data_IF_310851973238
#
_entry.id   IF_310851973238
#
_cell.length_a   1.000
_cell.length_b   1.000
_cell.length_c   1.000
_cell.angle_alpha   90.00
_cell.angle_beta   90.00
_cell.angle_gamma   90.00
#
_symmetry.space_group_name_H-M   'P 1'
#
loop_
_entity.id
_entity.type
_entity.pdbx_description
1 polymer ?
#
# COMPACT_ATOMS: atom_id res chain seq x y z
N UNK A 1 -18.65 -17.87 -20.93
CA UNK A 1 -17.82 -17.76 -19.77
C UNK A 1 -18.30 -19.23 -18.95
N UNK A 2 -17.98 -20.59 -19.00
CA UNK A 2 -18.18 -21.17 -17.81
C UNK A 2 -18.41 -20.97 -16.98
N UNK A 3 -19.97 -21.09 -16.06
CA UNK A 3 -20.30 -20.91 -14.65
C UNK A 3 -19.46 -21.63 -13.86
N UNK A 4 -18.98 -20.75 -12.94
CA UNK A 4 -18.18 -21.50 -11.78
C UNK A 4 -19.00 -22.22 -10.85
N UNK A 5 -18.59 -23.57 -10.55
CA UNK A 5 -20.14 -23.79 -9.96
C UNK A 5 -19.76 -23.51 -8.23
N UNK A 6 -20.74 -23.30 -7.91
CA UNK A 6 -20.59 -22.81 -5.88
C UNK A 6 -20.17 -21.44 -6.40
N UNK A 7 -19.95 -20.80 -7.10
CA UNK A 7 -20.06 -19.46 -6.95
C UNK A 7 -20.65 -18.08 -6.58
N UNK A 8 -22.17 -19.08 -6.35
CA UNK A 8 -23.25 -17.95 -5.77
C UNK A 8 -23.37 -17.81 -4.45
N UNK A 9 -22.18 -18.39 -3.56
CA UNK A 9 -22.12 -18.24 -2.37
C UNK A 9 -21.41 -18.09 -1.33
N UNK A 10 -20.83 -17.85 -0.77
CA UNK A 10 -19.44 -17.91 0.36
C UNK A 10 -19.46 -16.46 0.78
N UNK A 11 -17.71 -16.25 1.80
CA UNK A 11 -17.15 -14.65 1.77
C UNK A 11 -15.80 -15.37 1.01
N UNK A 12 -15.82 -13.44 0.41
CA UNK A 12 -14.31 -13.39 0.02
C UNK A 12 -13.44 -12.29 0.64
N UNK A 13 -12.22 -12.54 0.63
CA UNK A 13 -11.40 -11.81 2.02
C UNK A 13 -10.79 -11.03 1.41
N UNK A 14 -10.72 -9.05 0.94
CA UNK A 14 -9.95 -8.48 0.01
C UNK A 14 -9.44 -8.03 1.30
N UNK A 15 -7.50 -7.67 1.16
CA UNK A 15 -6.96 -6.97 1.86
C UNK A 15 -6.16 -5.72 0.82
N UNK A 16 -6.10 -4.92 1.68
CA UNK A 16 -5.12 -3.82 1.07
C UNK A 16 -4.52 -2.91 1.86
N UNK A 17 -3.35 -2.66 1.27
CA UNK A 17 -2.12 -1.83 2.15
C UNK A 17 -2.70 -0.08 1.77
N UNK A 18 -3.26 0.21 0.57
CA UNK A 18 -3.27 1.88 0.28
C UNK A 18 -4.80 1.98 0.53
N UNK A 19 -4.74 3.07 1.19
CA UNK A 19 -6.69 4.02 0.86
C UNK A 19 -7.06 4.12 -0.25
N UNK A 20 -6.30 4.32 -1.19
CA UNK A 20 -6.86 4.89 -2.58
C UNK A 20 -7.28 3.86 -3.33
N UNK A 21 -7.19 2.38 -3.32
CA UNK A 21 -8.02 1.31 -3.71
C UNK A 21 -9.14 0.85 -2.97
N UNK A 22 -9.60 1.52 -1.71
CA UNK A 22 -10.80 1.37 -1.70
C UNK A 22 -12.22 1.17 -2.24
N UNK A 23 -11.88 2.54 -2.76
CA UNK A 23 -12.85 2.31 -3.82
C UNK A 23 -12.85 1.49 -4.89
N UNK A 24 -12.02 1.59 -5.41
CA UNK A 24 -11.63 0.31 -6.53
C UNK A 24 -12.83 -0.96 -5.64
N UNK A 25 -12.15 -1.35 -4.83
CA UNK A 25 -12.28 -2.76 -4.27
C UNK A 25 -14.20 -2.58 -4.20
N UNK A 26 -14.61 -1.49 -3.11
CA UNK A 26 -15.99 -1.47 -3.02
C UNK A 26 -17.04 -1.26 -4.50
N UNK A 27 -16.57 -1.06 -5.35
CA UNK A 27 -17.24 -0.48 -6.90
C UNK A 27 -16.96 -2.09 -7.47
N UNK A 28 -15.79 -3.12 -7.56
CA UNK A 28 -16.01 -4.06 -7.81
C UNK A 28 -16.74 -5.11 -6.87
N UNK A 29 -16.68 -4.98 -5.52
CA UNK A 29 -17.78 -5.59 -4.96
C UNK A 29 -19.16 -5.52 -5.53
N UNK A 30 -19.47 -4.11 -5.17
CA UNK A 30 -20.99 -4.11 -5.86
C UNK A 30 -21.46 -4.37 -7.28
N UNK A 31 -20.61 -4.17 -7.93
CA UNK A 31 -20.82 -4.35 -9.56
C UNK A 31 -20.64 -6.78 -9.15
N UNK A 32 -19.70 -7.10 -8.81
CA UNK A 32 -19.97 -8.12 -8.72
C UNK A 32 -21.07 -8.73 -7.91
N UNK A 33 -21.65 -8.44 -6.78
CA UNK A 33 -22.51 -8.54 -6.11
C UNK A 33 -24.45 -8.75 -6.74
N UNK A 34 -24.09 -7.83 -8.15
CA UNK A 34 -25.08 -8.02 -8.89
C UNK A 34 -25.58 -9.52 -9.19
N UNK A 35 -24.78 -10.33 -9.58
CA UNK A 35 -24.72 -11.43 -10.24
C UNK A 35 -24.82 -12.33 -9.54
N UNK A 36 -24.34 -12.34 -8.24
CA UNK A 36 -23.65 -13.13 -6.86
C UNK A 36 -24.50 -12.62 -5.52
N UNK A 37 -25.49 -12.10 -5.53
CA UNK A 37 -25.81 -11.85 -4.20
C UNK A 37 -25.61 -12.48 -3.28
N UNK A 38 -25.59 -13.73 -3.43
CA UNK A 38 -24.91 -14.61 -1.88
C UNK A 38 -23.61 -14.37 -1.23
N UNK A 39 -22.85 -13.70 -2.06
CA UNK A 39 -21.28 -13.49 -2.01
C UNK A 39 -21.51 -12.11 -0.84
N UNK A 40 -20.47 -12.78 0.53
CA UNK A 40 -20.18 -11.91 0.92
C UNK A 40 -18.85 -11.64 0.98
N UNK A 41 -18.67 -10.30 1.24
CA UNK A 41 -17.45 -9.17 0.79
C UNK A 41 -16.93 -8.80 2.33
N UNK A 42 -15.40 -9.33 2.47
CA UNK A 42 -14.80 -8.85 4.14
C UNK A 42 -13.28 -7.70 3.66
N UNK A 43 -13.43 -6.74 3.83
CA UNK A 43 -12.42 -5.75 3.28
C UNK A 43 -11.53 -5.89 4.86
N UNK A 44 -9.96 -6.12 4.10
CA UNK A 44 -9.73 -5.96 5.79
C UNK A 44 -7.88 -5.07 5.07
N UNK A 45 -7.46 -4.39 6.34
CA UNK A 45 -6.14 -3.16 6.04
C UNK A 45 -4.85 -4.34 6.63
N UNK A 46 -3.65 -3.69 6.79
CA UNK A 46 -2.38 -3.66 7.26
C UNK A 46 -1.26 -3.38 6.01
N UNK A 47 0.28 -3.96 6.98
CA UNK A 47 1.02 -3.42 6.14
C UNK A 47 1.16 -4.35 4.78
N UNK A 48 2.36 -4.00 3.79
CA UNK A 48 2.17 -5.47 2.68
C UNK A 48 2.66 -6.15 2.98
N UNK A 49 3.40 -6.00 4.19
CA UNK A 49 3.89 -7.82 4.35
C UNK A 49 3.32 -8.66 5.40
N UNK A 50 2.40 -7.91 6.13
CA UNK A 50 1.40 -9.02 7.05
C UNK A 50 0.20 -9.32 5.96
N UNK A 51 -0.73 -8.45 4.54
CA UNK A 51 -0.96 -8.74 4.18
C UNK A 51 -0.23 -10.27 3.12
N UNK A 52 0.56 -10.02 2.36
CA UNK A 52 1.15 -11.18 2.07
C UNK A 52 1.30 -12.25 2.79
N UNK A 53 1.73 -12.27 3.93
CA UNK A 53 1.88 -13.43 5.24
C UNK A 53 0.39 -13.90 5.01
N UNK A 54 -1.05 -12.89 4.94
CA UNK A 54 -1.91 -13.33 5.30
C UNK A 54 -2.30 -14.26 3.88
N UNK A 55 -2.44 -13.66 2.72
CA UNK A 55 -2.26 -14.89 1.56
C UNK A 55 -1.42 -16.03 1.65
N UNK A 56 -0.52 -16.01 2.30
CA UNK A 56 0.29 -17.17 2.24
C UNK A 56 -0.68 -18.47 2.94
N UNK A 57 -1.09 -17.82 3.84
CA UNK A 57 -1.96 -18.65 5.33
C UNK A 57 -3.17 -18.85 4.83
N UNK A 58 -3.49 -18.59 3.64
CA UNK A 58 -5.22 -18.40 3.12
C UNK A 58 -5.87 -17.80 3.85
N UNK A 59 -5.80 -16.74 4.85
CA UNK A 59 -5.83 -15.93 5.79
C UNK A 59 -6.80 -14.87 4.80
N UNK A 60 -7.03 -14.29 3.80
CA UNK A 60 -6.96 -13.59 2.83
C UNK A 60 -7.77 -14.00 1.24
N UNK A 61 -7.89 -14.08 0.00
CA UNK A 61 -7.97 -14.46 -1.15
C UNK A 61 -6.97 -13.57 -1.92
N UNK A 62 -7.48 -11.69 -1.96
CA UNK A 62 -6.98 -11.52 -2.54
C UNK A 62 -5.90 -10.51 -2.13
N UNK A 63 -5.21 -9.21 -2.16
CA UNK A 63 -4.14 -8.40 -1.07
C UNK A 63 -3.84 -7.67 -2.53
N UNK A 64 -3.93 -6.05 -2.24
CA UNK A 64 -3.52 -4.95 -3.30
C UNK A 64 -2.36 -4.65 -2.21
N UNK A 65 -1.03 -4.79 -3.19
CA UNK A 65 -0.09 -4.59 -2.00
C UNK A 65 1.48 -4.24 -2.74
N UNK A 66 2.29 -4.09 -2.16
CA UNK A 66 4.32 -3.53 -3.36
C UNK A 66 4.37 -5.20 -3.09
N UNK A 67 5.04 -5.03 -3.67
CA UNK A 67 5.96 -6.68 -4.34
C UNK A 67 6.33 -7.20 -2.75
N UNK A 68 6.14 -8.36 -2.56
CA UNK A 68 6.73 -9.37 -1.67
C UNK A 68 7.67 -10.41 -2.17
N UNK A 69 8.16 -11.41 -1.82
CA UNK A 69 9.01 -12.61 -2.06
C UNK A 69 8.12 -13.81 -1.70
N UNK A 70 7.71 -14.75 -1.98
CA UNK A 70 7.41 -15.44 -1.90
C UNK A 70 5.28 -15.83 -2.16
N UNK A 71 5.24 -14.67 -2.67
CA UNK A 71 3.46 -15.09 -3.38
C UNK A 71 3.10 -15.81 -4.37
N UNK A 72 2.12 -16.82 -3.64
CA UNK A 72 1.73 -17.57 -4.91
C UNK A 72 1.43 -17.61 -6.14
N UNK A 73 0.89 -16.21 -6.44
CA UNK A 73 0.09 -15.58 -7.58
C UNK A 73 0.48 -13.76 -7.28
N UNK A 74 0.99 -13.23 -8.37
CA UNK A 74 1.16 -11.85 -8.64
C UNK A 74 0.63 -11.79 -9.90
N UNK A 75 -0.39 -10.31 -10.33
CA UNK A 75 -0.21 -9.49 -11.27
C UNK A 75 -0.71 -8.11 -10.56
N UNK A 76 0.79 -7.59 -11.12
CA UNK A 76 1.10 -6.23 -11.37
C UNK A 76 0.38 -5.72 -11.62
N UNK A 77 -0.24 -4.10 -11.30
CA UNK A 77 -0.64 -2.89 -11.48
C UNK A 77 0.20 -2.10 -12.68
N UNK A 78 1.11 -1.34 -11.30
CA UNK A 78 1.82 -0.32 -11.35
C UNK A 78 3.07 0.18 -10.84
N UNK A 79 4.20 0.64 -11.39
CA UNK A 79 4.70 1.22 -10.34
C UNK A 79 4.96 2.38 -9.90
N UNK A 80 5.33 2.16 -8.68
CA UNK A 80 4.77 2.96 -7.25
C UNK A 80 6.33 4.21 -7.21
N UNK A 81 6.30 5.17 -6.40
CA UNK A 81 7.72 5.66 -5.79
C UNK A 81 7.61 6.09 -4.68
N UNK A 82 8.85 5.62 -3.71
CA UNK A 82 8.61 6.50 -2.83
C UNK A 82 9.10 8.00 -2.27
N UNK A 83 8.44 8.55 -2.03
CA UNK A 83 8.43 10.01 -1.67
C UNK A 83 8.37 10.47 -0.39
N UNK A 84 9.93 11.76 -0.05
CA UNK A 84 9.82 12.35 1.10
C UNK A 84 8.98 13.31 1.34
N UNK A 85 8.29 13.45 2.32
CA UNK A 85 7.75 14.43 3.41
C UNK A 85 8.12 15.35 3.64
N UNK A 86 8.53 16.34 3.25
CA UNK A 86 9.09 17.54 3.64
C UNK A 86 8.24 19.15 4.23
N UNK A 87 8.64 19.27 5.70
CA UNK A 87 7.61 20.66 6.12
C UNK A 87 7.91 21.52 5.04
N UNK A 88 6.99 22.52 4.43
CA UNK A 88 7.12 23.37 3.61
C UNK A 88 8.39 24.55 3.91
N UNK A 89 8.16 24.83 5.26
CA UNK A 89 9.67 26.00 6.01
C UNK A 89 11.35 25.23 5.82
N UNK A 90 11.23 23.74 5.85
CA UNK A 90 12.32 23.22 5.63
C UNK A 90 12.85 23.40 4.14
N UNK A 91 14.46 24.00 4.29
CA UNK A 91 15.09 23.99 3.08
C UNK A 91 15.32 22.92 1.85
N UNK A 92 14.99 21.85 2.51
CA UNK A 92 14.80 20.93 1.31
C UNK A 92 13.38 20.73 0.69
N UNK A 93 12.70 21.35 1.17
CA UNK A 93 10.88 21.48 0.61
C UNK A 93 11.48 22.29 -1.29
N UNK A 94 12.56 22.97 -0.97
CA UNK A 94 13.32 23.81 -2.60
C UNK A 94 13.74 22.67 -3.43
N UNK A 95 14.52 21.79 -3.09
CA UNK A 95 15.11 20.91 -4.03
C UNK A 95 14.21 19.83 -5.29
N UNK A 96 14.49 19.65 -6.40
CA UNK A 96 14.39 18.74 -7.07
C UNK A 96 13.67 17.61 -6.74
N UNK A 97 14.82 16.78 -5.82
CA UNK A 97 15.35 15.94 -5.12
C UNK A 97 16.13 15.63 -3.93
N UNK A 98 15.12 15.02 -2.83
CA UNK A 98 15.64 14.61 -1.40
C UNK A 98 17.26 13.43 -1.66
N UNK A 99 18.37 14.11 -1.37
CA UNK A 99 19.51 13.12 -0.97
C UNK A 99 19.22 12.01 -0.06
N UNK A 100 19.28 10.79 -0.28
CA UNK A 100 18.54 9.58 1.25
C UNK A 100 19.43 9.88 1.96
N UNK A 101 20.77 10.28 2.27
CA UNK A 101 21.61 10.38 3.05
C UNK A 101 20.96 11.86 4.18
N UNK A 102 20.09 12.38 3.92
CA UNK A 102 19.43 13.64 4.55
C UNK A 102 18.38 12.72 5.76
N UNK A 103 17.91 11.61 5.20
CA UNK A 103 17.28 10.69 6.42
C UNK A 103 18.13 10.32 7.43
N UNK A 104 19.41 10.60 7.78
CA UNK A 104 20.54 10.52 8.61
C UNK A 104 20.66 11.62 9.68
N UNK A 105 20.39 12.82 8.81
CA UNK A 105 20.66 14.13 9.94
C UNK A 105 19.27 14.71 10.17
N UNK A 106 18.35 14.65 9.35
CA UNK A 106 16.62 15.10 9.57
C UNK A 106 16.50 14.37 11.06
N UNK A 107 15.58 15.13 11.99
CA UNK A 107 14.48 14.42 12.29
C UNK A 107 13.59 13.42 11.39
N UNK A 108 13.39 12.45 11.74
CA UNK A 108 12.66 11.47 11.00
C UNK A 108 11.54 10.92 11.84
N UNK A 109 10.18 11.28 11.20
CA UNK A 109 9.19 10.34 11.66
C UNK A 109 9.22 9.50 10.84
N UNK A 110 9.15 8.17 12.14
CA UNK A 110 8.61 6.84 11.86
C UNK A 110 7.31 6.91 11.91
N UNK A 111 6.09 5.89 10.75
CA UNK A 111 5.15 5.59 10.88
C UNK A 111 5.20 4.48 10.43
N UNK A 112 4.14 3.51 11.67
CA UNK A 112 3.90 2.34 11.94
C UNK A 112 5.23 1.69 12.75
N UNK A 113 5.58 2.20 13.53
CA UNK A 113 7.32 1.81 14.31
C UNK A 113 6.91 0.37 14.63
N UNK A 114 7.91 -0.82 14.52
CA UNK A 114 7.92 -2.09 14.94
C UNK A 114 7.34 -3.36 13.43
N UNK A 115 6.86 -2.10 12.83
CA UNK A 115 6.25 -2.69 11.65
C UNK A 115 7.30 -3.34 10.05
N UNK A 116 6.83 -4.09 9.80
CA UNK A 116 7.49 -4.22 8.72
C UNK A 116 7.09 -3.41 7.48
N UNK A 117 7.30 -2.43 6.84
CA UNK A 117 6.51 -1.69 5.46
C UNK A 117 7.39 -1.29 4.34
N UNK A 118 7.04 -0.59 3.55
CA UNK A 118 8.13 -0.28 2.25
C UNK A 118 8.86 0.56 2.54
N UNK A 119 9.01 1.49 3.60
CA UNK A 119 10.32 2.22 4.27
C UNK A 119 11.18 1.50 4.71
N UNK A 120 10.52 0.70 5.81
CA UNK A 120 11.63 -0.12 6.53
C UNK A 120 12.70 -1.06 5.79
N UNK A 121 11.92 -1.76 4.59
CA UNK A 121 12.28 -2.45 3.64
C UNK A 121 13.49 -1.71 2.89
N UNK A 122 13.01 -0.22 2.46
CA UNK A 122 14.25 0.52 1.57
C UNK A 122 15.12 1.17 2.51
N UNK A 123 15.04 1.46 3.67
CA UNK A 123 16.22 1.72 4.23
C UNK A 123 16.84 0.36 5.09
N UNK A 124 16.61 -0.74 4.93
CA UNK A 124 17.52 -1.87 5.05
C UNK A 124 18.66 -2.27 3.77
N UNK A 125 17.07 -2.11 2.94
CA UNK A 125 18.34 -2.38 1.36
C UNK A 125 19.25 -1.28 1.08
N UNK A 126 19.10 -0.57 1.15
CA UNK A 126 20.74 0.93 1.54
C UNK A 126 21.13 0.91 2.83
N UNK A 127 21.12 0.09 3.67
CA UNK A 127 22.05 -0.13 4.73
C UNK A 127 21.95 1.52 5.28
N UNK A 128 20.61 2.08 5.54
CA UNK A 128 20.31 2.91 6.03
C UNK A 128 19.91 3.36 7.70
N UNK A 129 20.23 3.81 8.58
CA UNK A 129 19.56 4.43 9.18
C UNK A 129 18.82 5.36 10.30
N UNK A 130 17.80 5.76 9.35
CA UNK A 130 17.01 7.45 9.93
C UNK A 130 17.48 7.51 11.23
N UNK A 131 17.15 8.97 11.18
CA UNK A 131 17.44 9.46 13.01
C UNK A 131 15.78 9.52 12.90
N UNK A 132 15.68 8.78 13.63
CA UNK A 132 14.22 8.75 13.98
C UNK A 132 13.63 9.23 15.61
N UNK A 133 13.23 10.38 15.05
CA UNK A 133 12.97 11.23 16.27
C UNK A 133 11.16 11.34 17.04
N UNK A 134 10.25 10.71 16.45
CA UNK A 134 8.91 11.02 16.32
C UNK A 134 8.57 9.54 15.60
N UNK A 135 7.25 8.95 16.23
CA UNK A 135 6.79 7.42 15.89
C UNK A 135 5.20 8.10 15.86
N UNK A 136 4.21 7.44 14.90
CA UNK A 136 2.78 6.98 14.57
C UNK A 136 2.48 6.19 14.22
N UNK A 137 1.46 5.16 14.83
CA UNK A 137 0.95 4.20 13.81
C UNK A 137 -0.41 4.61 12.63
N UNK A 138 -0.28 6.25 12.65
CA UNK A 138 -1.24 6.74 11.39
C UNK A 138 -0.75 7.65 10.30
N UNK A 139 -0.41 7.24 8.91
CA UNK A 139 0.03 8.18 8.36
C UNK A 139 -0.76 9.32 8.28
N UNK A 140 -1.75 9.68 8.42
CA UNK A 140 -2.78 11.24 8.50
C UNK A 140 -2.06 11.86 9.66
N UNK A 141 -1.77 10.90 10.74
CA UNK A 141 -1.02 11.64 12.13
C UNK A 141 0.58 12.01 10.98
N UNK A 142 1.31 10.78 10.75
CA UNK A 142 2.68 11.56 9.87
C UNK A 142 2.43 12.85 9.12
N UNK A 143 1.19 13.29 8.05
CA UNK A 143 1.57 14.53 7.68
C UNK A 143 1.11 15.99 8.60
N UNK A 144 0.50 15.35 9.56
CA UNK A 144 0.19 16.56 10.37
C UNK A 144 1.39 16.95 11.36
N UNK A 145 2.04 15.92 11.52
CA UNK A 145 3.32 16.20 12.46
C UNK A 145 4.38 16.69 11.31
N UNK A 146 4.39 16.28 9.97
CA UNK A 146 5.33 16.87 9.26
C UNK A 146 5.06 18.58 8.95
N UNK A 147 3.88 18.44 8.57
CA UNK A 147 3.41 20.03 8.24
C UNK A 147 3.49 20.96 9.74
N UNK A 148 3.56 20.50 10.96
CA UNK A 148 4.18 21.21 12.20
C UNK A 148 5.51 21.37 12.26
N UNK A 149 5.93 20.27 11.24
CA UNK A 149 7.85 21.20 11.27
C UNK A 149 8.60 20.10 12.03
N UNK A 150 7.99 19.03 12.72
CA UNK A 150 8.48 18.41 13.12
C UNK A 150 9.44 17.36 12.75
N UNK A 151 9.75 17.30 11.78
CA UNK A 151 10.59 16.41 11.07
C UNK A 151 10.18 16.40 9.81
N UNK A 152 11.05 15.49 8.68
CA UNK A 152 10.30 14.67 7.66
C UNK A 152 10.29 12.88 7.83
N UNK A 153 9.72 12.42 7.15
CA UNK A 153 9.13 11.38 6.23
C UNK A 153 9.25 10.85 5.21
N UNK A 154 9.14 9.29 5.03
CA UNK A 154 9.00 9.11 3.65
C UNK A 154 7.24 8.04 3.44
N UNK A 155 6.55 8.28 2.34
CA UNK A 155 5.50 7.75 1.95
C UNK A 155 5.26 7.08 0.58
N UNK A 156 4.25 6.25 0.35
CA UNK A 156 4.33 5.97 -0.94
C UNK A 156 3.44 7.07 -1.76
N UNK A 157 3.94 7.30 -3.01
CA UNK A 157 2.93 8.30 -3.98
C UNK A 157 1.78 8.00 -4.09
N UNK A 158 1.49 7.02 -4.32
CA UNK A 158 0.02 6.09 -4.44
C UNK A 158 -1.01 6.68 -3.24
N UNK A 159 0.15 6.71 -2.01
CA UNK A 159 -1.05 7.53 -0.49
C UNK A 159 -0.88 8.99 -0.32
N UNK A 160 -0.46 9.53 -1.50
CA UNK A 160 -0.41 11.14 -1.95
C UNK A 160 -2.09 11.86 -1.45
N UNK A 161 -1.71 12.15 -0.42
CA UNK A 161 -3.09 12.94 0.52
C UNK A 161 -2.70 14.69 -0.37
N UNK A 162 -4.08 14.45 -1.19
CA UNK A 162 -3.79 15.83 -2.68
C UNK A 162 -3.82 16.91 -2.02
N UNK A 163 -2.46 17.71 -1.62
CA UNK A 163 -2.03 19.31 -1.25
C UNK A 163 -2.42 19.26 0.69
N UNK A 164 -2.03 18.55 1.39
CA UNK A 164 -1.73 18.28 2.37
C UNK A 164 -1.34 19.42 3.39
N UNK A 165 -1.94 20.42 3.81
CA UNK A 165 -1.15 22.19 4.00
C UNK A 165 0.23 21.87 5.08
N UNK A 166 0.90 22.76 4.16
CA UNK A 166 2.44 22.41 4.71
C UNK A 166 3.37 21.83 4.60
N UNK A 167 2.92 20.78 3.77
CA UNK A 167 3.87 19.26 3.52
C UNK A 167 4.03 19.42 1.77
N UNK A 168 5.61 19.51 1.71
CA UNK A 168 6.27 19.41 0.10
C UNK A 168 6.40 17.69 -0.06
N UNK A 169 5.81 17.02 -0.97
CA UNK A 169 6.63 15.84 -1.24
C UNK A 169 7.66 16.32 -2.74
N UNK A 170 8.91 15.27 -1.96
CA UNK A 170 9.72 15.42 -2.86
C UNK A 170 10.27 14.06 -3.28
N UNK A 171 10.40 13.79 -4.39
CA UNK A 171 11.34 12.28 -5.03
C UNK A 171 13.00 12.46 -3.76
N UNK A 172 12.62 11.05 -4.11
CA UNK A 172 14.47 10.77 -3.29
C UNK A 172 15.44 10.52 -4.54
N UNK A 173 17.08 10.77 -3.68
CA UNK A 173 18.01 10.89 -4.99
C UNK A 173 18.56 9.81 -4.28
N UNK A 174 19.29 8.25 -4.74
CA UNK A 174 18.38 8.19 -6.06
C UNK A 174 17.12 7.45 -6.27
N UNK A 175 16.44 8.10 -7.12
CA UNK A 175 14.57 7.56 -6.89
C UNK A 175 14.84 6.21 -6.40
N UNK A 176 13.57 5.73 -5.44
CA UNK A 176 13.24 4.57 -5.37
C UNK A 176 11.74 4.07 -6.15
N UNK A 177 11.71 3.28 -6.32
CA UNK A 177 10.47 2.61 -7.35
C UNK A 177 10.20 1.28 -6.69
N UNK A 178 8.89 1.07 -6.44
CA UNK A 178 8.39 -0.33 -5.77
C UNK A 178 7.28 -0.48 -6.84
N UNK A 179 6.73 -1.91 -7.10
CA UNK A 179 5.90 -2.47 -8.10
C UNK A 179 4.64 -2.76 -7.21
N UNK A 180 3.52 -1.73 -7.23
CA UNK A 180 2.58 -2.21 -6.91
C UNK A 180 1.60 -3.52 -8.03
N UNK A 181 0.99 -4.68 -7.15
CA UNK A 181 -0.28 -5.67 -7.67
C UNK A 181 -1.03 -6.16 -6.53
N UNK A 182 -2.18 -7.22 -7.09
CA UNK A 182 -2.98 -7.79 -6.75
C UNK A 182 -2.13 -9.40 -6.09
N UNK A 183 -1.69 -9.46 -4.97
CA UNK A 183 -1.49 -11.30 -4.61
C UNK A 183 -2.29 -11.63 -4.68
N UNK A 184 -2.60 -13.09 -4.96
CA UNK A 184 -3.96 -13.93 -4.53
C UNK A 184 -3.32 -15.83 -4.30
N UNK A 185 -3.70 -16.46 -3.92
CA UNK A 185 -3.84 -18.07 -3.26
C UNK A 185 -4.09 -18.45 -4.82
N UNK A 186 -3.49 -20.12 -4.70
CA UNK A 186 -3.39 -20.46 -5.94
C UNK A 186 -4.75 -21.21 -5.99
N UNK A 187 -5.03 -21.82 -4.72
CA UNK A 187 -6.20 -22.50 -4.88
C UNK A 187 -7.49 -21.36 -4.28
N UNK A 188 -8.02 -20.91 -5.05
CA UNK A 188 -9.41 -20.19 -4.73
C UNK A 188 -10.45 -20.66 -4.39
N UNK A 189 -11.36 -20.64 -3.13
CA UNK A 189 -12.64 -20.84 -3.75
C UNK A 189 -13.26 -20.34 -4.29
N UNK A 190 -14.49 -21.01 -4.85
CA UNK A 190 -15.54 -21.22 -6.02
C UNK A 190 -16.05 -19.56 -6.46
N UNK A 191 -15.75 -18.58 -5.48
CA UNK A 191 -16.25 -17.51 -5.18
C UNK A 191 -15.12 -16.32 -5.76
N UNK A 192 -14.87 -16.77 -4.79
CA UNK A 192 -13.20 -15.94 -5.34
C UNK A 192 -12.74 -15.80 -6.40
N UNK A 193 -12.18 -17.28 -7.32
CA UNK A 193 -11.95 -17.64 -7.96
C UNK A 193 -13.05 -16.63 -9.32
N UNK A 194 -14.54 -16.67 -9.27
CA UNK A 194 -15.14 -16.06 -9.97
C UNK A 194 -14.91 -14.40 -9.83
N UNK A 195 -14.63 -14.06 -8.56
CA UNK A 195 -14.14 -12.57 -8.64
C UNK A 195 -12.98 -11.97 -9.16
N UNK A 196 -11.93 -13.33 -9.23
CA UNK A 196 -10.63 -12.94 -9.73
C UNK A 196 -10.70 -12.82 -11.44
N UNK A 197 -11.74 -13.50 -11.70
CA UNK A 197 -11.98 -13.76 -13.44
C UNK A 197 -12.54 -12.35 -13.53
N UNK A 198 -13.38 -11.82 -12.68
CA UNK A 198 -14.55 -10.82 -12.88
C UNK A 198 -13.35 -9.50 -12.75
N UNK A 199 -12.79 -9.22 -11.92
CA UNK A 199 -11.74 -8.08 -11.67
C UNK A 199 -10.45 -8.02 -12.89
N UNK A 200 -9.90 -9.25 -13.22
CA UNK A 200 -8.80 -9.41 -13.98
C UNK A 200 -8.82 -8.85 -15.15
N UNK A 201 -9.75 -7.89 -16.07
CA UNK A 201 -10.62 -6.91 -16.66
C UNK A 201 -10.45 -5.58 -16.57
N UNK A 202 -10.24 -5.47 -15.57
CA UNK A 202 -11.12 -4.07 -14.43
C UNK A 202 -9.94 -3.78 -13.39
N UNK A 203 -8.69 -4.24 -13.60
CA UNK A 203 -8.00 -3.96 -12.73
C UNK A 203 -7.56 -2.35 -12.38
N UNK A 204 -7.46 -1.66 -11.04
CA UNK A 204 -7.29 -0.48 -10.99
C UNK A 204 -6.04 0.12 -11.89
N UNK A 205 -6.03 1.57 -12.27
CA UNK A 205 -4.99 2.64 -12.57
C UNK A 205 -4.08 2.74 -11.70
#
# INVERSE_FOLDING_TARGET
AAKVRGADCGTIVIGTAYNCYYEWVTRMTAAFRTRHPGVAVRIVNGTSSELAEMVKDHRTDFCLISRRDGLPVWLPIRQDELLVLVPKSNPLAGMDAVPVQRMKTEPFIESYPGMETDITLLFDKLKTKPHTSYSTMDITATYAMVSAGLGISVNNAINHQHGYPGVVERPMDPPQLMEIGLACGENLAPAAQAFLEFVKTRMPE
#
